data_IF_464538268941
#
_entry.id   IF_464538268941
#
_cell.length_a   1.000
_cell.length_b   1.000
_cell.length_c   1.000
_cell.angle_alpha   90.00
_cell.angle_beta   90.00
_cell.angle_gamma   90.00
#
_symmetry.space_group_name_H-M   'P 1'
#
loop_
_entity.id
_entity.type
_entity.pdbx_description
1 polymer ?
#
# COMPACT_ATOMS: atom_id res chain seq x y z
N UNK A 1 -5.40 -6.50 -14.51
CA UNK A 1 -6.56 -7.19 -13.81
C UNK A 1 -7.75 -7.24 -15.07
N UNK A 2 -8.53 -5.67 -15.02
CA UNK A 2 -9.11 -5.24 -16.42
C UNK A 2 -9.11 -6.36 -17.87
N UNK A 3 -7.92 -6.60 -18.17
CA UNK A 3 -7.97 -7.34 -19.42
C UNK A 3 -8.23 -8.74 -19.04
N UNK A 4 -7.57 -9.38 -18.20
CA UNK A 4 -7.16 -10.84 -17.87
C UNK A 4 -9.10 -10.98 -16.76
N UNK A 5 -9.53 -10.68 -16.68
CA UNK A 5 -11.39 -10.93 -16.24
C UNK A 5 -11.74 -10.27 -17.58
N UNK A 6 -12.05 -9.46 -18.17
CA UNK A 6 -12.68 -9.13 -19.42
C UNK A 6 -12.29 -10.55 -20.53
N UNK A 7 -10.90 -10.80 -20.94
CA UNK A 7 -10.71 -11.77 -21.51
C UNK A 7 -11.59 -13.43 -21.13
N UNK A 8 -11.40 -14.08 -19.42
CA UNK A 8 -12.08 -14.99 -19.36
C UNK A 8 -13.39 -14.82 -19.12
N UNK A 9 -13.97 -13.57 -19.45
CA UNK A 9 -15.56 -13.41 -19.15
C UNK A 9 -16.17 -13.71 -20.89
N UNK A 10 -15.04 -12.62 -22.32
CA UNK A 10 -15.74 -13.03 -23.21
C UNK A 10 -15.63 -14.30 -23.56
N UNK A 11 -14.38 -15.64 -23.24
CA UNK A 11 -14.11 -16.54 -23.45
C UNK A 11 -15.52 -17.52 -22.73
N UNK A 12 -15.85 -17.48 -21.95
CA UNK A 12 -17.09 -17.76 -21.29
C UNK A 12 -16.07 -19.02 -20.40
N UNK A 13 -14.83 -18.41 -19.48
CA UNK A 13 -14.42 -19.22 -18.66
C UNK A 13 -15.41 -19.36 -17.21
N UNK A 14 -16.49 -18.06 -16.88
CA UNK A 14 -16.73 -17.71 -15.66
C UNK A 14 -17.13 -16.03 -16.14
N UNK A 15 -18.50 -16.19 -15.23
CA UNK A 15 -19.26 -14.89 -15.54
C UNK A 15 -19.82 -14.41 -14.53
N UNK A 16 -20.98 -13.69 -13.57
CA UNK A 16 -21.29 -13.11 -12.42
C UNK A 16 -20.93 -13.99 -11.11
N UNK A 17 -20.83 -15.33 -11.36
CA UNK A 17 -20.57 -16.40 -9.99
C UNK A 17 -19.12 -16.01 -9.43
N UNK A 18 -18.32 -15.22 -10.52
CA UNK A 18 -16.83 -14.56 -9.42
C UNK A 18 -17.69 -13.59 -8.48
N UNK A 19 -18.47 -12.66 -8.70
CA UNK A 19 -19.19 -11.96 -7.43
C UNK A 19 -19.46 -12.90 -6.49
N UNK A 20 -20.24 -13.74 -6.30
CA UNK A 20 -20.79 -14.96 -5.18
C UNK A 20 -19.49 -15.33 -4.72
N UNK A 21 -18.67 -15.63 -5.40
CA UNK A 21 -17.20 -16.19 -5.00
C UNK A 21 -16.34 -15.21 -4.17
N UNK A 22 -16.35 -13.80 -4.63
CA UNK A 22 -15.56 -13.21 -4.12
C UNK A 22 -16.65 -12.56 -2.80
N UNK A 23 -18.04 -12.84 -2.77
CA UNK A 23 -18.67 -11.98 -1.65
C UNK A 23 -18.23 -13.53 -0.57
N UNK A 24 -18.33 -14.62 -0.93
CA UNK A 24 -17.62 -15.87 0.05
C UNK A 24 -16.25 -16.12 1.05
N UNK A 25 -15.44 -15.37 -0.06
CA UNK A 25 -14.09 -15.36 0.18
C UNK A 25 -13.78 -15.08 1.80
N UNK A 26 -13.45 -16.20 2.60
CA UNK A 26 -12.95 -16.01 3.77
C UNK A 26 -11.48 -15.60 3.80
N UNK A 27 -10.92 -14.35 4.50
CA UNK A 27 -9.55 -13.92 4.04
C UNK A 27 -9.34 -13.18 5.71
N UNK A 28 -7.69 -13.17 5.68
CA UNK A 28 -7.18 -13.18 6.85
C UNK A 28 -7.78 -11.21 7.30
N UNK A 29 -7.66 -11.37 7.98
CA UNK A 29 -7.58 -9.47 9.29
C UNK A 29 -6.59 -8.62 8.09
N UNK A 30 -5.31 -9.22 8.16
CA UNK A 30 -4.34 -8.70 7.18
C UNK A 30 -4.83 -7.96 5.91
N UNK A 31 -5.99 -9.22 4.89
CA UNK A 31 -6.01 -8.84 3.82
C UNK A 31 -7.73 -8.04 3.74
N UNK A 32 -8.11 -8.12 4.96
CA UNK A 32 -9.92 -7.78 4.81
C UNK A 32 -10.09 -6.49 4.55
N UNK A 33 -9.37 -5.92 4.65
CA UNK A 33 -9.55 -3.90 4.56
C UNK A 33 -9.31 -3.78 2.72
N UNK A 34 -8.51 -5.08 2.15
CA UNK A 34 -8.37 -4.90 1.04
C UNK A 34 -8.78 -5.94 0.19
N UNK A 35 -10.15 -6.29 0.57
CA UNK A 35 -11.09 -7.20 0.28
C UNK A 35 -11.40 -6.77 -1.44
N UNK A 36 -11.15 -7.67 -2.47
CA UNK A 36 -11.39 -6.96 -3.92
C UNK A 36 -13.17 -6.56 -3.94
N UNK A 37 -13.13 -5.54 -4.78
CA UNK A 37 -14.85 -5.05 -4.86
C UNK A 37 -15.19 -5.94 -5.78
N UNK A 38 -16.55 -6.03 -5.72
CA UNK A 38 -17.89 -6.54 -6.95
C UNK A 38 -16.73 -5.82 -7.99
N UNK A 39 -16.63 -6.93 -9.19
CA UNK A 39 -16.75 -6.60 -10.76
C UNK A 39 -17.77 -6.07 -11.22
N UNK A 40 -18.25 -5.33 -12.59
CA UNK A 40 -19.08 -4.95 -13.19
C UNK A 40 -19.09 -5.92 -14.22
N UNK A 41 -20.00 -6.29 -14.86
CA UNK A 41 -20.58 -7.52 -15.37
C UNK A 41 -20.50 -7.08 -16.90
N UNK A 42 -21.12 -5.50 -17.10
CA UNK A 42 -21.39 -4.58 -18.18
C UNK A 42 -20.33 -4.88 -19.79
N UNK A 43 -19.87 -5.71 -20.70
CA UNK A 43 -18.94 -5.65 -21.13
C UNK A 43 -18.10 -4.66 -21.93
N UNK A 44 -19.64 -3.47 -22.29
CA UNK A 44 -19.54 -2.32 -23.25
C UNK A 44 -18.56 -1.33 -22.47
N UNK A 45 -18.47 -1.21 -21.07
CA UNK A 45 -17.95 -0.26 -20.41
C UNK A 45 -17.19 -1.54 -19.13
N UNK A 46 -16.76 -2.48 -19.77
CA UNK A 46 -15.73 -3.49 -18.85
C UNK A 46 -14.91 -2.38 -17.96
N UNK A 47 -14.57 -2.85 -16.90
CA UNK A 47 -13.68 -1.86 -16.00
C UNK A 47 -13.53 -1.87 -15.03
N UNK A 48 -12.52 -2.69 -13.86
CA UNK A 48 -12.42 -3.36 -12.97
C UNK A 48 -11.75 -2.50 -11.90
N UNK A 49 -12.52 -1.43 -11.27
CA UNK A 49 -12.61 -0.42 -10.21
C UNK A 49 -11.76 -0.85 -8.87
N UNK A 50 -10.39 -0.87 -8.41
CA UNK A 50 -9.99 -0.80 -7.49
C UNK A 50 -8.67 -0.05 -7.07
N UNK A 51 -8.66 -0.23 -6.24
CA UNK A 51 -7.23 0.71 -5.55
C UNK A 51 -6.40 -0.49 -5.94
N UNK A 52 -4.80 0.15 -5.91
CA UNK A 52 -3.79 -0.75 -5.93
C UNK A 52 -3.25 -2.11 -5.37
N UNK A 53 -3.95 -1.87 -3.68
CA UNK A 53 -3.72 -2.86 -2.54
C UNK A 53 -4.54 -3.67 -3.29
N UNK A 54 -5.90 -3.41 -3.10
CA UNK A 54 -6.70 -4.21 -3.57
C UNK A 54 -7.08 -5.00 -4.97
N UNK A 55 -6.12 -4.28 -5.80
CA UNK A 55 -6.12 -5.43 -7.13
C UNK A 55 -4.93 -6.12 -6.91
N UNK A 56 -4.14 -5.79 -6.11
CA UNK A 56 -3.15 -7.16 -5.39
C UNK A 56 -3.40 -7.77 -4.66
N UNK A 57 -4.29 -7.82 -3.63
CA UNK A 57 -5.58 -8.67 -3.54
C UNK A 57 -5.68 -9.54 -4.46
N UNK A 58 -6.89 -8.77 -5.22
CA UNK A 58 -7.47 -9.80 -6.21
C UNK A 58 -6.54 -10.67 -7.04
N UNK A 59 -4.78 -10.35 -7.60
CA UNK A 59 -4.47 -11.01 -8.22
C UNK A 59 -4.05 -12.67 -7.94
N UNK A 60 -3.74 -12.11 -6.42
CA UNK A 60 -3.28 -13.45 -5.25
C UNK A 60 -4.29 -14.53 -5.40
N UNK A 61 -5.80 -14.09 -5.22
CA UNK A 61 -7.14 -14.77 -5.20
C UNK A 61 -7.56 -15.54 -5.95
N UNK A 62 -7.54 -14.35 -6.87
CA UNK A 62 -8.34 -14.81 -8.13
C UNK A 62 -7.76 -16.24 -8.78
N UNK A 63 -6.56 -16.90 -8.91
CA UNK A 63 -6.39 -18.26 -9.06
C UNK A 63 -7.56 -19.55 -8.32
N UNK A 64 -7.52 -19.18 -7.12
CA UNK A 64 -7.88 -19.91 -5.89
C UNK A 64 -9.32 -20.21 -6.33
N UNK A 65 -10.27 -18.74 -6.87
CA UNK A 65 -11.85 -18.66 -7.06
C UNK A 65 -12.07 -19.31 -8.13
N UNK A 66 -11.08 -19.12 -9.33
CA UNK A 66 -11.63 -19.37 -10.80
C UNK A 66 -10.91 -20.26 -11.47
N UNK A 67 -9.43 -20.43 -10.32
CA UNK A 67 -8.21 -21.25 -11.60
C UNK A 67 -8.78 -22.62 -12.35
N UNK A 68 -9.79 -23.17 -11.18
CA UNK A 68 -10.58 -24.15 -12.00
C UNK A 68 -11.52 -24.64 -13.07
N UNK A 69 -12.29 -23.51 -13.19
CA UNK A 69 -12.79 -22.94 -14.47
C UNK A 69 -11.75 -22.81 -15.75
N UNK A 70 -10.71 -22.55 -15.95
CA UNK A 70 -10.18 -21.86 -16.89
C UNK A 70 -9.51 -23.34 -17.42
N UNK A 71 -9.63 -23.61 -18.53
CA UNK A 71 -8.93 -24.71 -19.65
C UNK A 71 -7.27 -24.86 -19.12
N UNK A 72 -6.75 -25.77 -19.04
CA UNK A 72 -5.22 -26.55 -18.58
C UNK A 72 -4.74 -25.09 -20.01
N UNK A 73 -3.62 -25.39 -19.91
CA UNK A 73 -2.67 -24.98 -21.06
C UNK A 73 -3.36 -23.20 -21.94
N UNK A 74 -3.88 -22.55 -21.01
CA UNK A 74 -4.28 -21.32 -21.76
C UNK A 74 -3.09 -20.39 -21.54
N UNK A 75 -2.70 -19.88 -22.91
CA UNK A 75 -1.13 -18.94 -22.95
C UNK A 75 -1.61 -17.89 -22.06
N UNK A 76 -2.74 -17.10 -22.31
CA UNK A 76 -2.91 -16.07 -21.72
C UNK A 76 -3.52 -15.59 -20.59
N UNK A 77 -3.91 -16.95 -19.84
CA UNK A 77 -4.09 -17.17 -18.00
C UNK A 77 -2.37 -17.43 -17.46
N UNK A 78 -1.70 -18.42 -18.22
CA UNK A 78 -0.30 -18.54 -17.66
C UNK A 78 0.25 -17.14 -17.68
N UNK A 79 0.28 -16.64 -19.31
CA UNK A 79 0.40 -15.26 -18.75
C UNK A 79 0.46 -14.49 -17.41
N UNK A 80 -0.84 -14.30 -16.71
CA UNK A 80 -1.58 -13.83 -15.98
C UNK A 80 -1.09 -14.58 -14.17
N UNK A 81 -0.79 -15.87 -14.69
CA UNK A 81 0.04 -16.50 -13.37
C UNK A 81 1.22 -16.19 -13.13
N UNK A 82 2.10 -16.07 -14.45
CA UNK A 82 3.52 -15.55 -14.66
C UNK A 82 3.55 -14.35 -13.84
N UNK A 83 2.75 -13.34 -14.39
CA UNK A 83 2.81 -11.55 -13.70
C UNK A 83 2.53 -11.58 -12.17
N UNK A 84 1.54 -12.63 -11.65
CA UNK A 84 1.21 -12.71 -10.22
C UNK A 84 2.64 -13.41 -9.61
N UNK A 85 3.23 -13.90 -9.91
CA UNK A 85 4.42 -14.95 -9.57
C UNK A 85 5.76 -13.69 -9.61
N UNK A 86 5.91 -13.01 -10.86
CA UNK A 86 6.69 -11.95 -10.62
C UNK A 86 6.05 -11.04 -9.92
N UNK A 87 5.20 -10.29 -9.52
CA UNK A 87 4.40 -9.55 -8.26
C UNK A 87 4.83 -9.88 -7.08
N UNK A 88 4.72 -11.25 -6.76
CA UNK A 88 4.88 -11.89 -5.49
C UNK A 88 6.91 -12.01 -4.86
N UNK A 89 7.21 -12.07 -6.09
CA UNK A 89 9.24 -11.68 -5.97
C UNK A 89 9.35 -10.24 -5.24
N UNK A 90 8.56 -9.48 -6.28
CA UNK A 90 8.81 -7.73 -6.04
C UNK A 90 8.04 -6.98 -4.80
N UNK A 91 6.77 -7.85 -4.30
CA UNK A 91 6.61 -7.32 -3.06
C UNK A 91 7.05 -8.20 -2.49
N UNK A 92 7.99 -8.46 -2.29
CA UNK A 92 8.60 -9.41 -0.89
C UNK A 92 9.09 -8.78 0.21
N UNK A 93 9.15 -8.56 1.19
CA UNK A 93 9.64 -7.85 2.35
C UNK A 93 11.40 -8.04 2.40
N UNK A 94 11.58 -9.71 2.06
CA UNK A 94 12.86 -10.16 2.15
C UNK A 94 13.49 -11.22 0.99
N UNK A 95 14.23 -11.27 0.41
CA UNK A 95 14.41 -12.50 -0.67
C UNK A 95 16.23 -13.03 -0.59
N UNK A 96 16.15 -14.42 -0.58
CA UNK A 96 17.41 -15.41 -0.46
C UNK A 96 18.07 -15.23 -2.08
N UNK A 97 19.30 -15.78 -1.84
CA UNK A 97 19.02 -15.69 -3.46
C UNK A 97 18.71 -16.57 -4.16
N UNK A 98 18.58 -17.74 -3.70
CA UNK A 98 17.87 -18.64 -4.51
C UNK A 98 16.50 -18.30 -5.16
N UNK A 99 15.91 -17.26 -4.39
CA UNK A 99 14.54 -16.93 -5.05
C UNK A 99 15.18 -15.66 -6.27
N UNK A 100 16.23 -14.99 -6.18
CA UNK A 100 16.72 -13.88 -6.97
C UNK A 100 16.58 -14.57 -8.38
N UNK A 101 17.56 -15.72 -8.53
CA UNK A 101 17.34 -15.99 -9.77
C UNK A 101 16.12 -16.91 -10.24
N UNK A 102 15.24 -17.40 -8.88
CA UNK A 102 14.08 -17.63 -10.34
C UNK A 102 13.36 -16.62 -10.67
N UNK A 103 13.27 -15.31 -9.61
CA UNK A 103 12.78 -14.17 -10.14
C UNK A 103 13.17 -14.05 -11.56
N UNK A 104 14.13 -14.00 -11.80
CA UNK A 104 15.08 -13.72 -13.51
C UNK A 104 14.56 -14.24 -14.27
N UNK A 105 14.40 -15.48 -13.92
CA UNK A 105 13.27 -16.78 -14.97
C UNK A 105 11.97 -16.05 -15.36
N UNK A 106 11.15 -16.32 -13.81
CA UNK A 106 9.76 -15.67 -13.97
C UNK A 106 9.58 -14.88 -14.97
N UNK A 107 10.60 -13.62 -14.71
CA UNK A 107 10.29 -12.04 -15.71
C UNK A 107 10.74 -12.81 -17.05
N UNK A 108 11.55 -13.45 -17.21
CA UNK A 108 11.83 -14.23 -18.95
C UNK A 108 10.23 -15.00 -19.38
N UNK A 109 10.12 -15.26 -18.78
CA UNK A 109 9.39 -16.56 -19.12
C UNK A 109 7.77 -15.60 -19.28
N UNK A 110 7.66 -14.60 -18.41
CA UNK A 110 6.58 -13.79 -18.70
C UNK A 110 6.66 -13.01 -19.68
N UNK A 111 7.91 -12.00 -20.09
CA UNK A 111 7.67 -11.25 -21.20
C UNK A 111 7.50 -12.56 -22.35
N UNK A 112 8.33 -12.95 -22.59
CA UNK A 112 8.30 -14.73 -23.71
C UNK A 112 6.61 -14.64 -24.07
N UNK A 113 5.93 -14.95 -22.65
CA UNK A 113 4.51 -15.66 -23.11
C UNK A 113 3.81 -14.03 -23.27
N UNK A 114 3.89 -13.28 -22.63
CA UNK A 114 3.24 -11.88 -22.89
C UNK A 114 3.34 -11.11 -24.19
N UNK A 115 4.56 -11.64 -24.96
CA UNK A 115 4.94 -11.43 -26.37
C UNK A 115 3.59 -12.27 -27.48
N UNK A 116 4.09 -13.82 -27.23
CA UNK A 116 3.50 -14.34 -27.88
C UNK A 116 1.86 -14.47 -27.69
N UNK A 117 1.01 -13.88 -26.71
CA UNK A 117 0.04 -14.22 -26.33
C UNK A 117 -0.84 -12.43 -26.50
N UNK A 118 -0.13 -11.65 -27.07
CA UNK A 118 -0.60 -9.95 -26.93
C UNK A 118 0.82 -9.62 -28.72
N UNK A 119 0.52 -10.10 -29.72
CA UNK A 119 1.42 -9.64 -30.55
C UNK A 119 1.55 -8.57 -30.61
N UNK A 120 0.36 -7.56 -30.88
CA UNK A 120 -0.07 -6.24 -31.65
C UNK A 120 0.26 -5.19 -30.41
N UNK A 121 0.68 -5.57 -29.13
CA UNK A 121 0.43 -4.58 -28.32
C UNK A 121 1.84 -4.38 -27.98
N UNK A 122 2.06 -3.44 -27.95
CA UNK A 122 3.63 -2.75 -27.38
C UNK A 122 3.78 -2.76 -26.12
N UNK A 123 5.03 -3.62 -26.03
CA UNK A 123 5.17 -3.70 -24.17
C UNK A 123 5.47 -2.42 -23.00
N UNK A 124 4.69 -2.13 -22.30
CA UNK A 124 4.74 -1.14 -21.46
C UNK A 124 6.27 -1.26 -20.90
N UNK A 125 6.24 -0.08 -20.69
CA UNK A 125 8.22 0.70 -19.84
C UNK A 125 7.78 0.10 -18.68
N UNK A 126 6.58 -0.23 -18.10
CA UNK A 126 6.70 -0.79 -16.64
C UNK A 126 7.37 -2.37 -16.57
N UNK A 127 6.67 -2.91 -17.70
CA UNK A 127 7.27 -4.14 -17.83
C UNK A 127 8.42 -4.31 -18.56
N UNK A 128 9.00 -3.57 -19.43
CA UNK A 128 10.45 -3.15 -19.62
C UNK A 128 11.50 -3.36 -18.71
N UNK A 129 11.35 -2.49 -17.73
CA UNK A 129 11.78 -2.07 -16.33
C UNK A 129 11.65 -3.41 -15.56
N UNK A 130 10.85 -4.19 -15.24
CA UNK A 130 10.96 -5.21 -14.39
C UNK A 130 12.35 -6.11 -14.77
N UNK A 131 12.66 -5.97 -16.40
CA UNK A 131 13.95 -7.21 -16.45
C UNK A 131 14.98 -6.68 -15.35
N UNK A 132 15.08 -5.26 -15.18
CA UNK A 132 15.98 -5.34 -13.97
C UNK A 132 16.35 -5.24 -12.59
N UNK A 133 15.09 -5.23 -12.32
CA UNK A 133 14.57 -5.51 -11.17
C UNK A 133 15.55 -6.73 -10.07
N UNK A 134 15.78 -7.88 -10.43
CA UNK A 134 17.02 -8.59 -10.28
C UNK A 134 18.01 -8.28 -9.72
N UNK A 135 19.08 -7.38 -10.54
CA UNK A 135 19.68 -6.50 -10.55
C UNK A 135 19.70 -5.13 -9.75
N UNK A 136 18.44 -4.90 -9.59
CA UNK A 136 18.54 -3.75 -8.76
C UNK A 136 18.04 -4.16 -6.99
N UNK A 137 17.74 -5.61 -7.11
CA UNK A 137 17.18 -6.16 -5.92
C UNK A 137 18.76 -6.52 -4.79
N UNK A 138 19.32 -6.85 -5.92
CA UNK A 138 20.68 -7.48 -5.62
C UNK A 138 21.56 -6.29 -5.06
N UNK A 139 21.31 -5.03 -5.52
CA UNK A 139 22.01 -3.52 -4.90
C UNK A 139 21.67 -3.04 -3.94
N UNK A 140 20.03 -2.67 -3.97
CA UNK A 140 19.83 -2.49 -3.28
C UNK A 140 18.47 -3.25 -1.62
N UNK A 141 18.85 -4.47 -2.33
CA UNK A 141 17.62 -5.42 -1.55
C UNK A 141 16.36 -5.24 -1.41
N UNK A 142 15.24 -5.76 -1.13
CA UNK A 142 14.22 -5.72 -1.70
C UNK A 142 13.58 -4.44 -1.88
N UNK A 143 12.71 -4.37 -2.98
CA UNK A 143 12.30 -3.33 -3.91
C UNK A 143 10.84 -3.12 -3.62
N UNK A 144 10.49 -3.76 -2.70
CA UNK A 144 9.02 -3.41 -1.50
C UNK A 144 9.53 -1.77 -0.60
N UNK A 145 10.69 -1.85 -0.24
CA UNK A 145 11.49 -0.92 0.74
C UNK A 145 11.39 0.67 0.12
N UNK A 146 11.76 0.47 -1.54
CA UNK A 146 12.10 1.69 -2.04
C UNK A 146 10.78 1.70 -2.86
N UNK A 147 9.42 1.24 -2.53
CA UNK A 147 8.33 2.04 -3.21
C UNK A 147 8.07 3.32 -2.99
N UNK A 148 7.28 4.32 -3.60
CA UNK A 148 6.70 5.51 -3.34
C UNK A 148 5.35 5.58 -2.82
N UNK A 149 4.62 3.97 -2.41
CA UNK A 149 3.21 4.12 -2.54
C UNK A 149 3.16 4.96 -0.66
N UNK A 150 3.67 4.84 0.41
CA UNK A 150 4.09 5.39 1.32
C UNK A 150 3.54 7.02 1.54
N UNK A 151 4.69 7.78 0.78
CA UNK A 151 4.54 8.94 0.31
C UNK A 151 2.93 9.50 -0.18
N UNK A 152 2.82 8.68 -1.32
CA UNK A 152 1.93 9.06 -1.91
C UNK A 152 0.61 8.89 -1.12
N UNK A 153 0.62 7.84 -0.17
CA UNK A 153 -0.69 7.85 1.41
C UNK A 153 -0.52 9.19 1.82
N UNK A 154 0.64 9.22 2.44
CA UNK A 154 1.00 10.75 3.13
C UNK A 154 0.19 12.02 2.72
N UNK A 155 0.98 11.64 1.32
CA UNK A 155 0.26 12.96 0.13
C UNK A 155 -1.31 13.02 0.68
N UNK A 156 -1.85 12.24 0.43
CA UNK A 156 -3.27 12.11 0.23
C UNK A 156 -4.14 13.06 1.60
N UNK A 157 -3.11 12.84 3.12
CA UNK A 157 -3.80 13.66 4.40
C UNK A 157 -3.81 15.15 3.80
N UNK A 158 -2.64 15.71 2.96
CA UNK A 158 -2.51 17.13 2.44
C UNK A 158 -3.82 17.54 1.98
N UNK A 159 -3.81 17.06 0.74
CA UNK A 159 -4.88 17.09 0.07
C UNK A 159 -6.21 16.99 0.03
N UNK A 160 -6.50 16.19 0.72
CA UNK A 160 -8.12 16.15 1.60
C UNK A 160 -8.15 17.01 2.62
N UNK A 161 -7.28 17.23 3.72
CA UNK A 161 -7.21 18.61 4.13
C UNK A 161 -7.42 19.85 3.37
N UNK A 162 -6.40 19.92 2.37
CA UNK A 162 -6.35 21.16 1.05
C UNK A 162 -7.92 21.82 1.19
N UNK A 163 -8.72 20.40 0.17
CA UNK A 163 -9.77 20.47 0.24
C UNK A 163 -10.87 20.74 1.09
N UNK A 164 -10.75 20.54 2.19
CA UNK A 164 -11.75 20.86 3.19
C UNK A 164 -11.59 21.56 3.83
N UNK A 165 -10.22 22.28 3.57
CA UNK A 165 -9.69 23.94 4.70
C UNK A 165 -10.57 24.94 3.48
N UNK A 166 -11.82 25.82 3.66
CA UNK A 166 -12.32 26.74 3.28
C UNK A 166 -11.11 27.79 3.21
N UNK A 167 -10.46 27.69 3.94
CA UNK A 167 -9.26 29.00 4.20
C UNK A 167 -7.56 28.95 3.14
N UNK A 168 -7.45 30.07 2.56
CA UNK A 168 -6.85 29.84 1.41
C UNK A 168 -5.74 30.67 1.76
N UNK A 169 -5.61 31.61 2.92
CA UNK A 169 -4.86 32.26 3.35
C UNK A 169 -3.75 31.51 3.74
N UNK A 170 -2.68 31.66 3.57
CA UNK A 170 -1.33 30.76 4.29
C UNK A 170 -2.12 29.27 4.48
N UNK A 171 -2.07 28.48 2.78
CA UNK A 171 -2.42 27.04 3.14
C UNK A 171 -1.47 26.45 3.21
N UNK A 172 -0.06 26.60 3.32
CA UNK A 172 1.47 25.32 3.77
C UNK A 172 1.54 25.57 5.14
N UNK A 173 1.03 26.97 5.86
CA UNK A 173 1.07 27.04 7.20
C UNK A 173 0.03 25.94 8.15
N UNK A 174 -0.71 26.20 7.45
CA UNK A 174 -2.08 25.54 7.77
C UNK A 174 -2.13 24.17 8.19
N UNK A 175 -1.50 23.47 6.69
CA UNK A 175 -1.62 22.25 6.51
C UNK A 175 -0.35 21.64 7.29
N UNK A 176 0.83 22.87 7.68
CA UNK A 176 2.10 21.92 8.73
C UNK A 176 1.91 22.19 9.99
N UNK A 177 0.38 22.70 10.20
CA UNK A 177 -0.02 23.27 11.24
C UNK A 177 -0.33 22.18 12.11
N UNK A 178 -1.53 21.99 11.24
CA UNK A 178 -2.78 20.43 11.16
C UNK A 178 -1.70 19.12 11.31
N UNK A 179 -0.70 19.11 10.90
CA UNK A 179 -0.26 18.11 10.34
C UNK A 179 0.46 17.56 11.61
N UNK A 180 0.90 18.88 12.39
CA UNK A 180 1.69 18.90 13.89
C UNK A 180 0.77 18.45 14.42
N UNK A 181 -0.35 18.76 14.82
CA UNK A 181 -1.08 18.59 15.88
C UNK A 181 -1.71 16.83 16.24
N UNK A 182 -1.98 16.72 14.31
CA UNK A 182 -2.45 15.26 14.06
C UNK A 182 -1.02 13.94 14.50
N UNK A 183 0.17 14.53 14.42
CA UNK A 183 1.14 13.62 14.20
C UNK A 183 1.46 14.02 15.70
N UNK A 184 1.50 14.75 17.03
CA UNK A 184 1.45 15.15 18.10
C UNK A 184 0.28 14.16 18.74
N UNK A 185 -0.91 14.18 18.64
CA UNK A 185 -1.52 13.48 18.62
C UNK A 185 -1.95 11.90 18.84
N UNK A 186 -1.30 11.34 17.34
CA UNK A 186 -0.89 10.04 17.17
C UNK A 186 0.73 9.39 17.96
N UNK A 187 0.97 9.96 17.90
CA UNK A 187 2.81 9.62 18.70
C UNK A 187 2.06 9.58 20.37
N UNK A 188 1.35 10.48 20.96
CA UNK A 188 0.64 10.48 22.24
C UNK A 188 -0.30 9.74 22.46
N UNK A 189 -0.80 9.08 21.73
CA UNK A 189 -1.66 7.77 21.81
C UNK A 189 -1.58 6.72 21.80
N UNK A 190 -0.02 5.83 22.39
CA UNK A 190 0.01 5.22 22.75
C UNK A 190 1.49 5.54 23.71
N UNK A 191 1.00 4.99 25.30
CA UNK A 191 2.09 4.99 25.82
C UNK A 191 2.91 5.91 26.37
N UNK A 192 2.49 7.50 26.47
CA UNK A 192 3.41 7.89 27.49
C UNK A 192 2.76 8.37 28.19
N UNK A 193 3.57 8.45 30.05
CA UNK A 193 2.85 7.84 31.06
C UNK A 193 2.04 7.53 31.45
N UNK A 194 1.92 6.36 32.17
CA UNK A 194 1.41 5.95 33.36
C UNK A 194 1.17 6.53 34.92
N UNK A 195 0.29 6.42 35.36
CA UNK A 195 0.63 7.78 36.69
C UNK A 195 1.52 7.07 37.41
N UNK A 196 2.50 6.03 37.25
CA UNK A 196 3.65 5.88 37.27
C UNK A 196 5.07 6.07 37.30
N UNK A 197 4.77 6.50 35.38
CA UNK A 197 6.19 7.16 34.67
C UNK A 197 5.98 8.55 34.82
N UNK A 198 5.64 9.07 35.45
CA UNK A 198 5.58 10.38 35.81
C UNK A 198 6.01 10.49 37.39
N UNK A 199 7.22 10.68 37.15
CA UNK A 199 7.88 11.18 38.30
C UNK A 199 7.43 12.92 38.91
N UNK A 200 6.25 12.81 39.27
CA UNK A 200 5.71 13.72 40.08
C UNK A 200 6.91 14.14 41.09
N UNK A 201 8.03 14.93 40.22
CA UNK A 201 8.45 15.62 41.48
C UNK A 201 7.61 16.33 42.88
N UNK A 202 7.27 15.45 43.64
CA UNK A 202 6.96 16.39 44.63
C UNK A 202 7.35 17.61 45.20
N UNK A 203 7.16 18.59 44.32
CA UNK A 203 8.08 19.58 44.46
C UNK A 203 6.95 20.52 45.96
N UNK A 204 8.08 20.38 47.09
CA UNK A 204 7.45 21.04 48.05
C UNK A 204 6.94 22.13 48.14
N UNK A 205 6.03 22.81 48.20
CA UNK A 205 5.96 24.61 48.59
C UNK A 205 6.67 24.95 49.08
N UNK A 206 7.94 25.41 48.65
CA UNK A 206 8.47 26.48 49.69
C UNK A 206 8.08 27.72 49.81
N UNK A 207 7.77 28.56 51.25
CA UNK A 207 8.05 29.74 51.05
C UNK A 207 8.54 30.72 50.58
N UNK A 208 8.54 31.05 49.19
CA UNK A 208 8.81 32.66 48.51
C UNK A 208 9.98 33.03 49.27
N UNK A 209 10.09 33.60 49.97
CA UNK A 209 10.69 34.64 51.15
C UNK A 209 11.97 33.30 51.96
N UNK A 210 12.04 31.97 51.57
CA UNK A 210 12.88 31.23 52.19
C UNK A 210 13.98 31.48 50.60
N UNK A 211 13.51 31.94 49.57
CA UNK A 211 14.50 31.55 48.10
C UNK A 211 14.97 32.69 48.38
N UNK A 212 17.13 32.65 47.87
CA UNK A 212 17.63 34.01 47.36
C UNK A 212 16.65 34.98 46.94
N UNK A 213 17.43 35.89 47.01
CA UNK A 213 16.62 37.34 46.73
C UNK A 213 16.67 37.95 45.56
N UNK A 214 18.17 37.21 44.93
CA UNK A 214 17.61 37.31 43.22
C UNK A 214 16.30 36.31 42.29
N UNK A 215 16.22 35.17 43.04
CA UNK A 215 15.18 34.52 42.31
C UNK A 215 13.54 35.06 42.97
N UNK A 216 13.57 35.92 44.49
CA UNK A 216 12.30 36.63 44.07
C UNK A 216 11.69 37.16 43.58
N UNK A 217 13.14 38.17 43.38
CA UNK A 217 13.17 39.10 42.56
C UNK A 217 12.36 39.05 41.02
N UNK A 218 13.07 37.94 40.70
CA UNK A 218 12.66 37.10 39.19
C UNK A 218 11.05 36.71 39.16
N UNK A 219 10.75 36.05 40.14
CA UNK A 219 9.30 35.31 39.87
C UNK A 219 8.15 36.15 40.76
N UNK A 220 8.67 37.24 41.10
CA UNK A 220 7.74 38.31 41.49
C UNK A 220 7.30 39.78 40.36
N UNK A 221 8.70 39.21 39.02
CA UNK A 221 8.18 40.10 37.74
C UNK A 221 8.82 41.47 37.60
N UNK A 222 8.97 41.72 38.90
CA UNK A 222 9.97 43.29 38.95
C UNK A 222 11.35 43.19 38.87
N UNK A 223 11.86 43.22 37.46
CA UNK A 223 12.96 43.52 37.02
C UNK A 223 13.29 45.00 37.80
#
# INVERSE_FOLDING_TARGET
>A
MTNVIKYCVVEGFFSLELNEELASLKISEVDKINKPLRVNNVLRNFKVHQSAAQTWCFARFLPLLVGHKVPLNDRKWESFLLLRDMLFCVCALALDPGHLLSMADVINEFHECYRTCVPDVTVKPKFHYTLHYPSMIKQFGPLLHLQTLRFEAKHNYFKELGYRSKNRKNMRKALAERHHYYMSSDNTGGKFLSSGDCDSTGGSTVPLALLDNEFQRLLAGVV
#
